data_IF_336824849515
#
_entry.id   IF_336824849515
#
_cell.length_a   1.000
_cell.length_b   1.000
_cell.length_c   1.000
_cell.angle_alpha   90.00
_cell.angle_beta   90.00
_cell.angle_gamma   90.00
#
_symmetry.space_group_name_H-M   'P 1'
#
loop_
_entity.id
_entity.type
_entity.pdbx_description
1 polymer ?
#
# COMPACT_ATOMS: atom_id res chain seq x y z
N UNK A 1 -16.71 -23.46 20.04
CA UNK A 1 -15.66 -23.19 18.79
C UNK A 1 -14.22 -22.85 19.43
N UNK A 2 -13.97 -22.06 20.28
CA UNK A 2 -12.44 -21.68 20.58
C UNK A 2 -11.91 -23.03 20.65
N UNK A 3 -12.73 -23.98 21.98
CA UNK A 3 -12.00 -25.27 22.28
C UNK A 3 -12.17 -26.39 21.16
N UNK A 4 -12.87 -26.03 20.24
CA UNK A 4 -13.39 -26.99 18.75
C UNK A 4 -12.07 -26.87 17.97
N UNK A 5 -11.45 -25.69 17.47
CA UNK A 5 -10.20 -24.93 17.03
C UNK A 5 -8.87 -25.94 17.61
N UNK A 6 -8.80 -25.60 18.92
CA UNK A 6 -7.59 -26.10 19.81
C UNK A 6 -7.75 -27.74 19.78
N UNK A 7 -8.30 -28.41 20.04
CA UNK A 7 -8.77 -29.63 19.84
C UNK A 7 -8.21 -30.26 18.16
N UNK A 8 -8.68 -29.88 16.93
CA UNK A 8 -8.51 -29.85 15.48
C UNK A 8 -7.30 -29.15 15.61
N UNK A 9 -6.47 -28.43 16.10
CA UNK A 9 -5.02 -27.97 16.23
C UNK A 9 -3.84 -29.02 16.06
N UNK A 10 -4.56 -29.58 17.40
CA UNK A 10 -4.05 -30.71 18.35
C UNK A 10 -3.52 -31.98 17.58
N UNK A 11 -4.92 -32.55 17.14
CA UNK A 11 -4.91 -33.72 16.34
C UNK A 11 -4.37 -33.48 14.98
N UNK A 12 -4.05 -32.32 14.17
CA UNK A 12 -3.39 -32.36 13.33
C UNK A 12 -2.23 -32.45 13.62
N UNK A 13 -1.62 -31.90 14.73
CA UNK A 13 -0.23 -31.71 15.36
C UNK A 13 0.44 -33.23 15.19
N UNK A 14 -0.27 -34.29 16.28
CA UNK A 14 0.04 -35.48 16.50
C UNK A 14 0.02 -36.38 14.61
N UNK A 15 -1.29 -35.79 14.27
CA UNK A 15 -0.52 -36.82 13.16
C UNK A 15 0.18 -36.45 12.10
N UNK A 16 1.46 -35.47 12.15
CA UNK A 16 2.10 -34.72 11.56
C UNK A 16 3.32 -35.66 12.23
N UNK A 17 3.10 -35.74 13.24
CA UNK A 17 4.22 -36.06 14.00
C UNK A 17 4.41 -37.68 14.04
N UNK A 18 3.09 -38.55 13.97
CA UNK A 18 2.41 -39.87 13.37
C UNK A 18 3.08 -39.92 11.95
N UNK A 19 3.12 -39.18 11.17
CA UNK A 19 3.29 -39.49 9.70
C UNK A 19 4.94 -39.13 9.84
N UNK A 20 5.89 -38.16 10.32
CA UNK A 20 7.44 -38.76 10.39
C UNK A 20 7.90 -39.55 10.96
N UNK A 21 7.37 -40.18 12.26
CA UNK A 21 7.95 -41.10 12.94
C UNK A 21 7.46 -42.50 12.05
N UNK A 22 6.35 -42.34 11.14
CA UNK A 22 6.50 -43.79 10.34
C UNK A 22 7.41 -43.32 8.86
N UNK A 23 7.32 -42.43 8.35
CA UNK A 23 8.57 -42.07 7.48
C UNK A 23 9.63 -42.48 7.63
N UNK A 24 10.15 -41.64 8.69
CA UNK A 24 11.67 -42.33 9.48
C UNK A 24 11.35 -43.65 9.73
N UNK A 25 11.09 -44.56 9.71
CA UNK A 25 10.81 -46.13 9.68
C UNK A 25 11.01 -46.55 8.73
N UNK A 26 10.04 -46.28 7.68
CA UNK A 26 10.60 -46.72 6.24
C UNK A 26 11.61 -46.39 5.68
N UNK A 27 11.99 -44.76 6.19
CA UNK A 27 13.49 -44.56 5.34
C UNK A 27 14.11 -45.38 5.51
N UNK A 28 14.58 -45.42 7.07
CA UNK A 28 15.64 -46.79 7.48
C UNK A 28 15.81 -48.10 6.73
N UNK A 29 14.26 -48.24 6.57
CA UNK A 29 14.58 -50.07 6.00
C UNK A 29 14.87 -49.93 4.46
N UNK A 30 15.05 -48.80 3.76
CA UNK A 30 15.37 -48.43 2.47
C UNK A 30 17.10 -48.57 2.08
N UNK A 31 17.62 -49.22 1.07
CA UNK A 31 18.54 -49.57 0.65
C UNK A 31 19.43 -48.32 -0.71
N UNK A 32 20.14 -47.55 -0.48
CA UNK A 32 20.82 -46.93 0.87
C UNK A 32 19.15 -46.67 1.63
N UNK A 33 20.16 -46.43 3.29
CA UNK A 33 19.06 -45.81 3.60
C UNK A 33 18.50 -44.06 3.44
N UNK A 34 17.46 -43.72 3.32
CA UNK A 34 17.15 -42.07 3.38
C UNK A 34 17.34 -41.31 4.82
N UNK A 35 17.14 -40.18 4.53
CA UNK A 35 17.40 -39.24 5.15
C UNK A 35 16.04 -39.02 6.37
N UNK A 36 16.16 -38.78 7.71
CA UNK A 36 15.86 -39.25 8.58
C UNK A 36 15.22 -37.90 8.59
N UNK A 37 13.80 -37.37 9.27
CA UNK A 37 12.80 -36.17 9.02
C UNK A 37 12.93 -35.62 10.68
N UNK A 38 12.97 -34.66 11.02
CA UNK A 38 12.64 -34.15 12.66
C UNK A 38 11.69 -32.73 12.91
N UNK A 39 10.81 -32.51 13.41
CA UNK A 39 9.86 -32.19 13.50
C UNK A 39 10.08 -30.65 13.06
N UNK A 40 11.40 -29.85 13.38
CA UNK A 40 11.90 -28.54 13.18
C UNK A 40 12.30 -28.35 11.55
N UNK A 41 12.59 -29.60 11.18
CA UNK A 41 12.88 -29.82 9.48
C UNK A 41 11.24 -29.37 9.09
N UNK A 42 10.39 -30.46 9.01
CA UNK A 42 8.63 -29.71 8.72
C UNK A 42 8.66 -28.61 8.90
N UNK A 43 8.73 -27.77 10.33
CA UNK A 43 8.69 -26.20 10.10
C UNK A 43 9.67 -25.45 9.44
N UNK A 44 10.56 -25.86 9.51
CA UNK A 44 11.21 -25.09 8.57
C UNK A 44 11.21 -25.11 6.54
N UNK A 45 10.65 -26.70 6.73
CA UNK A 45 9.92 -26.88 5.15
C UNK A 45 8.84 -26.39 4.85
N UNK A 46 7.84 -26.07 5.76
CA UNK A 46 6.39 -25.84 5.56
C UNK A 46 6.22 -24.19 4.52
N UNK A 47 7.32 -23.41 4.38
CA UNK A 47 7.04 -22.22 3.60
C UNK A 47 7.39 -22.80 2.32
N UNK A 48 8.05 -24.09 1.65
CA UNK A 48 7.99 -24.74 0.13
C UNK A 48 6.86 -25.23 0.23
N UNK A 49 5.77 -25.93 0.93
CA UNK A 49 4.54 -26.22 0.61
C UNK A 49 3.59 -25.43 0.59
N UNK A 50 3.83 -23.64 0.57
CA UNK A 50 2.98 -22.36 0.00
C UNK A 50 3.30 -22.50 -1.79
N UNK A 51 4.66 -23.14 -2.37
CA UNK A 51 4.21 -23.12 -3.83
C UNK A 51 3.91 -24.32 -4.37
N UNK A 52 2.68 -24.48 -4.96
CA UNK A 52 1.81 -25.05 -5.29
C UNK A 52 2.38 -25.74 -6.95
N UNK A 53 3.46 -24.65 -7.79
CA UNK A 53 4.24 -24.93 -8.54
C UNK A 53 5.54 -25.72 -8.07
N UNK A 54 6.16 -25.92 -7.09
CA UNK A 54 7.27 -27.07 -6.85
C UNK A 54 6.14 -28.31 -6.59
N UNK A 55 5.46 -28.55 -6.15
CA UNK A 55 4.67 -29.85 -6.17
C UNK A 55 5.03 -30.48 -7.59
N UNK A 56 4.76 -29.88 -8.51
CA UNK A 56 4.88 -30.33 -10.03
C UNK A 56 6.49 -30.92 -10.42
N UNK A 57 7.49 -30.44 -9.82
CA UNK A 57 8.84 -30.01 -10.64
C UNK A 57 9.11 -31.12 -9.92
N UNK A 58 9.22 -31.91 -9.07
CA UNK A 58 9.92 -33.35 -8.76
C UNK A 58 11.31 -32.93 -8.60
N UNK A 59 11.83 -32.21 -8.78
CA UNK A 59 13.13 -31.96 -8.60
C UNK A 59 13.33 -31.32 -7.27
N UNK A 60 14.65 -32.08 -7.08
CA UNK A 60 14.78 -31.61 -5.20
C UNK A 60 15.11 -30.85 -5.28
N UNK A 61 15.00 -29.44 -4.28
CA UNK A 61 15.43 -28.14 -4.14
C UNK A 61 16.45 -28.08 -2.77
N UNK A 62 16.15 -28.90 -2.20
CA UNK A 62 16.65 -28.19 -0.70
C UNK A 62 17.79 -27.87 -0.64
N UNK A 63 19.36 -28.58 -1.69
CA UNK A 63 20.52 -27.83 -1.41
C UNK A 63 20.49 -26.52 -2.23
N UNK A 64 19.21 -25.68 -2.84
CA UNK A 64 19.82 -24.33 -3.81
C UNK A 64 19.98 -23.72 -2.34
N UNK A 65 20.18 -22.44 -3.06
CA UNK A 65 20.31 -21.20 -1.81
C UNK A 65 19.58 -20.25 -1.58
N UNK A 66 18.50 -20.68 -2.15
CA UNK A 66 17.16 -20.17 -2.22
C UNK A 66 16.22 -20.89 -1.75
N UNK A 67 16.58 -22.11 -0.70
CA UNK A 67 15.55 -22.53 0.06
C UNK A 67 16.22 -22.17 1.07
N UNK A 68 16.94 -22.04 1.47
CA UNK A 68 17.87 -21.89 3.06
C UNK A 68 16.73 -20.67 3.59
N UNK A 69 16.22 -20.68 4.85
CA UNK A 69 15.27 -19.80 5.25
C UNK A 69 15.88 -18.35 5.97
N UNK A 70 17.40 -18.39 5.98
CA UNK A 70 17.90 -17.00 6.12
C UNK A 70 18.10 -15.89 5.09
N UNK A 71 18.55 -16.98 3.75
CA UNK A 71 18.82 -16.24 3.04
C UNK A 71 17.17 -15.77 2.12
N UNK A 72 16.00 -16.81 1.98
CA UNK A 72 14.70 -16.33 2.01
C UNK A 72 14.35 -14.89 2.53
N UNK A 73 14.46 -15.05 4.17
CA UNK A 73 14.37 -13.65 4.69
C UNK A 73 14.94 -12.64 4.35
N UNK A 74 16.42 -12.41 4.28
CA UNK A 74 16.92 -11.36 3.58
C UNK A 74 16.53 -11.34 2.02
N UNK A 75 16.37 -11.69 1.10
CA UNK A 75 15.25 -11.63 0.28
C UNK A 75 14.36 -11.25 0.22
N UNK A 76 13.21 -11.46 0.96
CA UNK A 76 12.30 -10.91 1.11
C UNK A 76 12.20 -9.48 1.97
N UNK A 77 13.17 -9.44 2.74
CA UNK A 77 13.63 -7.75 2.89
C UNK A 77 14.34 -7.19 2.26
N UNK A 78 15.03 -7.56 1.37
CA UNK A 78 15.95 -6.91 0.58
C UNK A 78 14.19 -6.26 -0.85
N UNK A 79 13.57 -7.28 -0.94
CA UNK A 79 12.80 -6.65 -1.92
C UNK A 79 11.48 -6.04 -1.69
N UNK A 80 11.09 -5.87 -0.12
CA UNK A 80 10.27 -5.01 0.72
C UNK A 80 10.96 -3.62 0.38
N UNK A 81 12.05 -3.80 0.76
CA UNK A 81 13.25 -2.49 0.55
C UNK A 81 12.56 -1.77 -0.67
N UNK A 82 13.45 -2.38 -2.00
CA UNK A 82 12.88 -1.93 -3.05
C UNK A 82 11.55 -1.66 -3.69
N UNK A 83 10.45 -2.31 -3.21
CA UNK A 83 9.24 -2.39 -3.01
C UNK A 83 8.43 -0.46 -2.59
N UNK A 84 9.37 -0.62 -1.33
CA UNK A 84 9.05 0.56 -0.66
C UNK A 84 10.22 2.26 -1.24
N UNK A 85 11.12 1.88 -1.91
CA UNK A 85 11.04 3.21 -2.52
C UNK A 85 10.73 3.51 -4.09
N UNK A 86 10.24 2.16 -4.65
CA UNK A 86 9.06 2.54 -5.78
C UNK A 86 8.50 3.15 -5.28
N UNK A 87 7.30 2.52 -3.51
CA UNK A 87 6.22 3.29 -3.60
C UNK A 87 6.32 4.71 -3.11
N UNK A 88 7.42 4.86 -2.48
CA UNK A 88 7.56 6.46 -2.22
C UNK A 88 7.51 7.44 -3.79
N UNK A 89 7.77 6.66 -4.86
CA UNK A 89 7.99 7.74 -6.20
C UNK A 89 6.38 7.36 -6.24
N UNK A 90 5.86 6.40 -6.30
CA UNK A 90 4.59 6.22 -6.78
C UNK A 90 2.82 7.29 -5.88
N UNK A 91 3.79 7.05 -4.64
CA UNK A 91 2.46 8.09 -3.72
C UNK A 91 3.08 9.18 -3.95
N UNK A 92 4.80 10.24 -4.53
CA UNK A 92 4.83 11.42 -4.77
C UNK A 92 3.92 11.82 -5.85
N UNK A 93 3.40 11.15 -7.23
CA UNK A 93 2.68 11.07 -7.88
C UNK A 93 1.00 11.27 -7.62
N UNK A 94 0.52 10.29 -6.57
CA UNK A 94 -0.67 9.95 -6.41
C UNK A 94 -1.00 10.77 -5.14
N UNK A 95 0.01 12.19 -4.30
CA UNK A 95 -0.43 13.06 -3.71
C UNK A 95 -1.20 14.50 -4.10
N UNK A 96 -0.15 14.26 -5.50
CA UNK A 96 -0.38 15.97 -6.28
C UNK A 96 -1.47 15.23 -7.22
N UNK A 97 -2.06 14.39 -7.73
CA UNK A 97 -3.12 14.13 -8.52
C UNK A 97 -4.40 13.88 -7.57
N UNK A 98 -4.40 13.93 -6.12
CA UNK A 98 -5.29 13.99 -5.37
C UNK A 98 -5.56 15.30 -5.22
N UNK A 99 -4.50 15.89 -5.21
CA UNK A 99 -4.54 17.63 -4.30
C UNK A 99 -4.92 18.24 -5.82
N UNK A 100 -4.74 17.63 -6.52
CA UNK A 100 -5.39 18.20 -8.34
C UNK A 100 -6.85 17.88 -8.80
N UNK A 101 -7.25 16.96 -8.17
CA UNK A 101 -8.95 15.97 -8.40
C UNK A 101 -9.59 17.10 -7.50
N UNK A 102 -9.02 17.14 -6.12
CA UNK A 102 -9.79 17.54 -5.57
C UNK A 102 -10.25 19.49 -5.52
N UNK A 103 -8.96 20.01 -6.07
CA UNK A 103 -9.13 21.67 -6.67
C UNK A 103 -10.21 21.49 -8.01
N UNK A 104 -9.85 20.67 -8.76
CA UNK A 104 -10.62 20.37 -10.12
C UNK A 104 -12.17 20.20 -9.85
N UNK A 105 -12.73 19.65 -8.76
CA UNK A 105 -13.62 19.27 -8.54
C UNK A 105 -14.37 21.04 -7.65
N UNK A 106 -13.41 20.80 -6.78
CA UNK A 106 -13.83 22.51 -6.21
C UNK A 106 -14.27 23.34 -7.67
N UNK A 107 -13.10 24.04 -8.09
CA UNK A 107 -13.37 24.81 -9.51
C UNK A 107 -14.65 24.57 -9.88
N UNK A 108 -14.82 23.46 -10.74
CA UNK A 108 -15.80 22.57 -11.15
C UNK A 108 -17.23 23.10 -10.75
N UNK A 109 -17.14 22.55 -9.76
CA UNK A 109 -18.74 22.52 -8.28
C UNK A 109 -18.73 24.01 -8.33
N UNK A 110 -17.94 24.91 -8.00
CA UNK A 110 -18.26 26.33 -7.69
C UNK A 110 -19.12 26.99 -9.02
N UNK A 111 -18.66 26.43 -10.01
CA UNK A 111 -18.81 27.33 -11.43
C UNK A 111 -20.12 26.71 -11.85
N UNK A 112 -20.78 25.52 -11.42
CA UNK A 112 -21.65 25.19 -11.74
C UNK A 112 -23.14 25.75 -10.70
N UNK A 113 -22.66 25.49 -9.29
CA UNK A 113 -23.04 26.49 -8.29
C UNK A 113 -23.69 27.35 -8.86
N UNK A 114 -22.62 28.58 -9.49
CA UNK A 114 -23.07 30.11 -10.00
C UNK A 114 -24.13 30.09 -11.12
N UNK A 115 -23.49 28.92 -12.26
CA UNK A 115 -24.54 28.74 -12.83
C UNK A 115 -26.26 28.50 -13.11
N UNK A 116 -26.54 27.54 -11.70
CA UNK A 116 -27.32 27.13 -11.50
C UNK A 116 -28.37 28.20 -10.46
N UNK A 117 -27.88 28.85 -10.18
CA UNK A 117 -27.83 30.56 -9.13
C UNK A 117 -29.02 30.70 -9.95
N UNK A 118 -29.16 30.98 -11.03
CA UNK A 118 -29.51 31.93 -11.88
C UNK A 118 -31.06 31.15 -13.14
N UNK A 119 -30.87 29.94 -12.38
CA UNK A 119 -31.65 28.81 -13.37
C UNK A 119 -32.81 28.32 -12.29
N UNK A 120 -32.09 28.17 -10.75
CA UNK A 120 -32.98 26.75 -10.13
C UNK A 120 -32.26 27.33 -9.01
N UNK A 121 -33.12 27.81 -7.68
CA UNK A 121 -32.78 28.12 -6.61
C UNK A 121 -32.57 26.62 -5.80
N UNK A 122 -33.51 25.95 -6.10
CA UNK A 122 -34.02 24.64 -5.22
C UNK A 122 -32.55 23.81 -5.31
N UNK A 123 -32.43 23.38 -6.75
CA UNK A 123 -31.52 22.81 -7.33
C UNK A 123 -30.07 23.23 -6.91
N UNK A 124 -29.54 24.59 -6.58
CA UNK A 124 -28.92 24.70 -6.14
C UNK A 124 -28.20 24.50 -4.57
N UNK A 125 -29.72 24.50 -3.84
CA UNK A 125 -28.96 24.08 -2.47
C UNK A 125 -29.25 22.75 -2.06
N UNK A 126 -29.62 21.96 -2.88
CA UNK A 126 -29.17 20.38 -2.99
C UNK A 126 -27.85 20.56 -3.36
N UNK A 127 -27.57 20.62 -4.69
CA UNK A 127 -25.69 20.44 -4.70
C UNK A 127 -25.09 21.48 -3.60
N UNK A 128 -25.25 22.47 -3.29
CA UNK A 128 -24.21 22.88 -1.98
C UNK A 128 -24.47 21.65 -0.91
N UNK A 129 -25.36 21.61 -0.59
CA UNK A 129 -25.56 20.55 0.43
C UNK A 129 -24.97 19.37 0.48
N UNK A 130 -24.92 18.64 -0.90
CA UNK A 130 -23.95 17.20 -0.85
C UNK A 130 -22.44 17.75 -0.98
N UNK A 131 -22.08 19.02 -2.20
CA UNK A 131 -20.94 19.51 -1.99
C UNK A 131 -20.18 19.71 -0.48
N UNK A 132 -20.90 20.13 0.66
CA UNK A 132 -20.50 20.65 1.80
C UNK A 132 -19.83 19.51 2.72
N UNK A 133 -20.78 17.95 2.26
CA UNK A 133 -20.26 17.03 3.15
C UNK A 133 -18.51 16.58 2.16
N UNK A 134 -18.97 16.66 0.95
CA UNK A 134 -17.64 16.19 0.14
C UNK A 134 -16.38 17.10 0.55
N UNK A 135 -16.77 18.08 0.78
CA UNK A 135 -15.87 19.46 1.53
C UNK A 135 -15.26 19.20 2.79
N UNK A 136 -15.88 18.33 3.99
CA UNK A 136 -14.73 18.83 4.75
C UNK A 136 -14.35 17.50 4.85
N UNK A 137 -14.51 16.48 3.95
CA UNK A 137 -13.54 14.97 4.37
C UNK A 137 -12.26 15.74 3.40
N UNK A 138 -12.35 16.37 1.93
CA UNK A 138 -11.51 17.17 1.58
C UNK A 138 -10.37 17.94 2.19
N UNK A 139 -11.02 18.62 2.90
CA UNK A 139 -10.52 19.71 4.15
C UNK A 139 -9.60 18.69 4.78
N UNK A 140 -9.86 17.41 5.35
CA UNK A 140 -9.12 17.32 6.04
C UNK A 140 -7.90 16.56 5.42
N UNK A 141 -7.95 15.57 3.87
CA UNK A 141 -7.23 15.51 2.66
C UNK A 141 -6.30 16.34 2.83
N UNK A 142 -6.37 17.59 1.90
CA UNK A 142 -5.87 18.82 2.14
C UNK A 142 -5.01 19.11 3.32
N UNK A 143 -5.05 19.06 4.29
CA UNK A 143 -4.71 19.28 5.49
C UNK A 143 -3.36 17.94 5.97
N UNK A 144 -4.07 16.65 5.47
CA UNK A 144 -2.45 15.33 5.55
C UNK A 144 -1.72 15.68 4.80
N UNK A 145 -2.14 16.32 3.50
CA UNK A 145 -1.44 16.67 2.00
C UNK A 145 -0.02 18.15 2.30
N UNK A 146 -0.62 18.50 2.83
CA UNK A 146 -0.23 19.39 3.50
C UNK A 146 1.14 19.27 4.74
N UNK A 147 0.60 18.40 5.70
CA UNK A 147 1.75 17.74 6.67
C UNK A 147 2.83 16.75 5.32
N UNK A 148 2.60 16.49 5.11
CA UNK A 148 3.14 15.58 3.84
C UNK A 148 4.49 16.24 3.50
N UNK A 149 3.60 17.65 2.89
CA UNK A 149 4.58 17.88 1.63
C UNK A 149 5.77 19.07 2.37
N UNK A 150 5.13 19.03 3.77
CA UNK A 150 6.04 19.55 4.60
C UNK A 150 7.46 18.69 5.70
N UNK A 151 6.97 17.81 5.46
CA UNK A 151 8.15 17.09 6.07
C UNK A 151 9.43 17.09 4.94
N UNK A 152 10.58 16.88 5.67
CA UNK A 152 11.78 17.87 5.20
C UNK A 152 12.31 16.45 4.27
N UNK A 153 11.86 15.39 4.61
CA UNK A 153 11.67 14.16 3.53
C UNK A 153 11.25 13.86 2.09
N UNK A 154 9.93 14.77 2.07
CA UNK A 154 9.49 14.62 0.96
C UNK A 154 9.69 15.10 -0.27
N UNK A 155 9.88 14.29 -1.44
CA UNK A 155 10.81 14.06 -2.57
C UNK A 155 9.65 14.54 -3.70
N UNK A 156 8.79 14.58 -3.35
CA UNK A 156 7.85 15.24 -5.36
C UNK A 156 7.40 16.24 -5.09
N UNK A 157 7.10 16.82 -6.04
CA UNK A 157 6.23 18.02 -6.02
C UNK A 157 5.52 18.71 -5.61
N UNK A 158 5.78 19.38 -4.65
CA UNK A 158 4.57 20.50 -3.90
C UNK A 158 3.13 21.20 -5.01
N UNK A 159 2.24 21.02 -4.42
CA UNK A 159 1.21 21.84 -4.67
C UNK A 159 -0.14 20.81 -6.36
N UNK A 160 -0.46 22.13 -6.96
CA UNK A 160 -1.40 21.80 -7.81
C UNK A 160 -0.85 21.09 -9.10
N UNK A 161 -1.13 20.01 -9.38
CA UNK A 161 -0.64 19.61 -11.05
C UNK A 161 -1.73 19.96 -12.30
N UNK A 162 -2.06 20.07 -13.18
CA UNK A 162 -3.05 19.90 -14.12
C UNK A 162 -3.47 18.55 -14.84
N UNK A 163 -4.47 18.80 -15.24
CA UNK A 163 -4.87 17.46 -15.55
C UNK A 163 -5.02 17.51 -17.55
N UNK A 164 -4.31 16.50 -18.05
CA UNK A 164 -4.20 16.25 -19.21
C UNK A 164 -5.73 16.80 -19.92
N UNK A 165 -6.23 17.76 -20.70
CA UNK A 165 -7.36 18.00 -21.38
C UNK A 165 -8.19 18.88 -20.78
N UNK A 166 -7.48 19.24 -19.52
CA UNK A 166 -8.35 20.71 -19.11
C UNK A 166 -7.46 21.95 -20.00
N UNK A 167 -8.73 22.62 -19.99
CA UNK A 167 -8.43 24.03 -21.14
C UNK A 167 -7.60 25.10 -19.90
N UNK A 168 -6.27 25.08 -20.53
CA UNK A 168 -5.25 26.05 -19.31
C UNK A 168 -5.35 27.71 -19.42
N UNK A 169 -5.06 26.98 -17.31
CA UNK A 169 -5.07 28.63 -16.80
C UNK A 169 -3.50 28.49 -16.95
N UNK A 170 -2.83 29.57 -17.99
CA UNK A 170 -1.54 29.51 -17.95
C UNK A 170 -0.98 30.34 -16.75
N UNK A 171 0.39 29.80 -16.56
CA UNK A 171 1.24 30.27 -15.27
C UNK A 171 2.03 31.66 -15.39
N UNK A 172 0.84 32.70 -15.50
CA UNK A 172 1.75 34.10 -15.46
C UNK A 172 0.81 34.84 -14.75
N UNK A 173 1.25 34.86 -13.19
CA UNK A 173 1.39 35.84 -12.28
C UNK A 173 1.61 35.31 -10.82
N UNK A 174 3.00 34.79 -10.25
CA UNK A 174 3.26 35.03 -8.88
C UNK A 174 4.73 35.69 -9.04
N UNK A 175 4.52 37.03 -8.77
CA UNK A 175 5.49 38.25 -8.90
C UNK A 175 4.58 39.20 -8.27
N UNK A 176 3.53 39.74 -6.98
CA UNK A 176 4.14 40.87 -6.51
C UNK A 176 3.04 40.99 -5.63
N UNK A 177 3.73 40.89 -4.35
CA UNK A 177 3.21 40.83 -3.12
C UNK A 177 4.45 41.01 -1.60
N UNK A 178 4.93 41.65 -2.05
CA UNK A 178 5.89 41.71 -0.63
C UNK A 178 6.58 43.06 -0.77
N UNK A 179 6.07 44.08 -0.25
CA UNK A 179 6.39 45.62 0.71
C UNK A 179 5.35 46.24 0.78
N UNK A 180 5.22 46.84 1.85
CA UNK A 180 4.86 47.68 2.44
C UNK A 180 5.14 48.02 3.97
N UNK A 181 5.91 48.16 4.63
CA UNK A 181 6.27 48.28 5.73
C UNK A 181 5.51 49.65 6.28
N UNK A 182 5.31 49.94 7.65
CA UNK A 182 4.46 51.23 7.86
C UNK A 182 5.58 51.97 8.23
N UNK A 183 6.06 53.67 7.56
CA UNK A 183 6.75 54.54 7.90
C UNK A 183 6.62 55.37 8.73
N UNK A 184 7.16 55.56 9.96
CA UNK A 184 7.24 55.97 11.14
C UNK A 184 7.25 58.09 11.30
N UNK A 185 7.17 58.53 11.59
CA UNK A 185 7.54 60.04 11.94
C UNK A 185 7.19 61.14 10.60
N UNK A 186 6.26 62.35 10.99
CA UNK A 186 6.62 64.00 11.81
C UNK A 186 5.48 63.74 12.09
#
# INVERSE_FOLDING_TARGET
>A
LWQQISKALQRRSDAIQNAINHYNTQAAALVPPRLTLAWKDIVEYSFLGEFDLLWHSRTDIHDNDWTAPAHREATMKYFKLQCAHEEIQRLNVEVRHLRTAIHDEEVKTIATIRRLLELDHTLTLELKHHYQARATVNAVHLFRLGQLESQHMFSGRRGIGVRLGSPSLSPHNQSEATSSSPHAGL
#
